data_IF_050724675622
#
_entry.id   IF_050724675622
#
_cell.length_a   1.000
_cell.length_b   1.000
_cell.length_c   1.000
_cell.angle_alpha   90.00
_cell.angle_beta   90.00
_cell.angle_gamma   90.00
#
_symmetry.space_group_name_H-M   'P 1'
#
loop_
_entity.id
_entity.type
_entity.pdbx_description
1 polymer ?
#
# COMPACT_ATOMS: atom_id res chain seq x y z
N UNK A 1 -9.93 25.20 49.86
CA UNK A 1 -9.76 24.39 48.94
C UNK A 1 -9.79 25.88 47.83
N UNK A 2 -8.98 26.35 47.26
CA UNK A 2 -8.84 27.32 47.04
C UNK A 2 -8.72 26.88 44.97
N UNK A 3 -9.99 26.99 44.67
CA UNK A 3 -10.34 27.19 42.91
C UNK A 3 -9.63 27.86 42.42
N UNK A 4 -8.18 27.34 41.81
CA UNK A 4 -7.26 28.76 41.11
C UNK A 4 -8.01 28.55 39.76
N UNK A 5 -9.02 30.12 39.66
CA UNK A 5 -9.74 30.39 38.43
C UNK A 5 -8.13 30.79 37.22
N UNK A 6 -8.29 30.34 36.42
CA UNK A 6 -7.49 30.33 35.13
C UNK A 6 -7.48 31.68 34.45
N UNK A 7 -6.74 32.47 34.42
CA UNK A 7 -7.37 33.86 34.34
C UNK A 7 -7.67 34.00 32.61
N UNK A 8 -8.14 34.77 32.07
CA UNK A 8 -9.05 34.44 31.12
C UNK A 8 -8.14 34.52 29.52
N UNK A 9 -7.22 35.13 30.00
CA UNK A 9 -5.58 35.06 28.77
C UNK A 9 -5.38 33.46 28.73
N UNK A 10 -5.25 32.86 29.94
CA UNK A 10 -4.59 31.60 29.95
C UNK A 10 -5.58 30.89 29.24
N UNK A 11 -6.95 31.17 29.51
CA UNK A 11 -7.95 30.15 29.25
C UNK A 11 -8.20 30.22 27.12
N UNK A 12 -8.17 31.71 27.36
CA UNK A 12 -7.65 32.00 25.22
C UNK A 12 -6.89 31.45 24.73
N UNK A 13 -5.54 30.93 24.95
CA UNK A 13 -3.99 30.89 25.05
C UNK A 13 -4.70 29.27 24.60
N UNK A 14 -5.05 28.27 25.69
CA UNK A 14 -5.18 26.84 25.79
C UNK A 14 -5.92 26.28 24.74
N UNK A 15 -7.09 27.10 24.29
CA UNK A 15 -8.61 26.98 23.43
C UNK A 15 -7.66 27.17 21.94
N UNK A 16 -7.09 28.34 21.32
CA UNK A 16 -6.37 28.40 20.56
C UNK A 16 -4.88 27.34 20.41
N UNK A 17 -4.14 26.95 21.32
CA UNK A 17 -3.57 25.64 21.21
C UNK A 17 -4.37 24.53 20.71
N UNK A 18 -5.57 24.45 21.87
CA UNK A 18 -6.49 22.85 21.28
C UNK A 18 -6.95 23.08 19.69
N UNK A 19 -7.18 24.45 19.15
CA UNK A 19 -7.76 24.35 18.08
C UNK A 19 -6.87 24.26 16.73
N UNK A 20 -4.95 24.51 17.30
CA UNK A 20 -4.22 24.55 16.12
C UNK A 20 -3.90 22.69 16.07
N UNK A 21 -4.01 22.28 17.28
CA UNK A 21 -3.29 20.91 17.44
C UNK A 21 -4.33 19.69 16.73
N UNK A 22 -6.15 20.36 16.74
CA UNK A 22 -6.98 19.68 16.11
C UNK A 22 -6.27 19.52 14.90
N UNK A 23 -6.21 21.33 14.35
CA UNK A 23 -5.63 21.18 12.87
C UNK A 23 -4.85 20.27 12.29
N UNK A 24 -4.14 20.60 12.83
CA UNK A 24 -2.88 19.54 12.74
C UNK A 24 -3.27 18.36 12.71
N UNK A 25 -3.59 17.72 13.63
CA UNK A 25 -4.52 16.28 13.33
C UNK A 25 -5.08 16.24 12.23
N UNK A 26 -6.08 16.75 11.98
CA UNK A 26 -7.00 16.60 10.82
C UNK A 26 -6.28 17.11 9.67
N UNK A 27 -5.00 17.59 9.66
CA UNK A 27 -4.22 18.01 8.28
C UNK A 27 -3.43 16.44 8.24
N UNK A 28 -2.98 16.50 9.21
CA UNK A 28 -2.40 15.02 9.11
C UNK A 28 -3.04 13.78 8.32
N UNK A 29 -4.39 13.31 9.21
CA UNK A 29 -4.81 12.44 8.52
C UNK A 29 -5.53 12.63 6.96
N UNK A 30 -6.07 13.86 6.83
CA UNK A 30 -6.36 13.94 5.27
C UNK A 30 -4.83 13.72 4.41
N UNK A 31 -3.95 14.08 4.53
CA UNK A 31 -2.89 13.60 3.85
C UNK A 31 -2.76 12.26 4.00
N UNK A 32 -2.66 11.57 5.23
CA UNK A 32 -2.42 10.32 5.35
C UNK A 32 -3.55 9.53 4.41
N UNK A 33 -5.10 9.95 4.42
CA UNK A 33 -6.20 9.33 3.81
C UNK A 33 -5.65 9.38 1.74
N UNK A 34 -5.19 10.73 1.94
CA UNK A 34 -4.98 11.15 0.26
C UNK A 34 -3.82 10.24 -0.09
N UNK A 35 -2.56 9.59 0.86
CA UNK A 35 -1.77 9.20 0.23
C UNK A 35 -2.45 7.52 -0.11
N UNK A 36 -3.45 6.97 0.78
CA UNK A 36 -3.86 5.71 0.68
C UNK A 36 -4.96 5.58 -0.52
N UNK A 37 -5.69 6.84 -1.07
CA UNK A 37 -6.66 7.36 -1.92
C UNK A 37 -5.39 6.55 -3.49
N UNK A 38 -4.73 6.64 -3.15
CA UNK A 38 -3.72 6.67 -4.60
C UNK A 38 -2.68 5.21 -4.69
N UNK A 39 -3.27 4.19 -3.55
CA UNK A 39 -2.60 2.80 -3.70
C UNK A 39 -3.49 1.99 -4.54
N UNK A 40 -3.27 1.22 -5.28
CA UNK A 40 -3.89 0.38 -6.38
C UNK A 40 -3.00 -0.74 -6.54
N UNK A 41 -4.15 -1.94 -7.27
CA UNK A 41 -3.29 -2.79 -7.13
C UNK A 41 -3.55 -3.21 -8.81
N UNK A 42 -1.92 -3.90 -8.62
CA UNK A 42 -1.30 -4.04 -9.76
C UNK A 42 -1.27 -5.45 -10.54
N UNK A 43 -1.59 -6.06 -11.85
CA UNK A 43 -1.78 -6.98 -12.43
C UNK A 43 -0.23 -7.83 -12.73
N UNK A 44 -0.86 -9.02 -12.01
CA UNK A 44 0.56 -9.77 -12.08
C UNK A 44 0.52 -10.53 -13.31
N UNK A 45 1.64 -10.43 -14.11
CA UNK A 45 1.64 -11.12 -15.39
C UNK A 45 2.31 -12.30 -16.00
N UNK A 46 3.63 -12.73 -14.75
CA UNK A 46 4.11 -14.20 -14.84
C UNK A 46 4.32 -14.19 -13.01
N UNK A 47 4.90 -15.34 -12.51
CA UNK A 47 5.87 -15.30 -11.47
C UNK A 47 6.88 -16.67 -11.59
N UNK A 48 8.04 -16.25 -10.73
CA UNK A 48 9.10 -17.08 -11.01
C UNK A 48 9.57 -17.77 -9.30
N UNK A 49 9.37 -18.99 -9.28
CA UNK A 49 9.31 -18.84 -7.67
C UNK A 49 11.16 -19.23 -7.32
N UNK A 50 11.22 -18.28 -5.93
CA UNK A 50 12.77 -18.85 -4.99
C UNK A 50 12.72 -19.90 -4.98
N UNK A 51 14.06 -20.30 -4.56
CA UNK A 51 15.05 -21.42 -3.77
C UNK A 51 14.03 -21.43 -2.58
N UNK A 52 13.98 -20.37 -1.78
CA UNK A 52 13.03 -20.41 -0.59
C UNK A 52 12.03 -20.66 -1.10
N UNK A 53 11.31 -21.40 -1.17
CA UNK A 53 9.95 -22.17 -1.35
C UNK A 53 8.94 -21.13 -0.80
N UNK A 54 8.74 -20.31 0.33
CA UNK A 54 7.94 -19.10 0.64
C UNK A 54 7.75 -17.74 -0.33
N UNK A 55 9.23 -17.71 -1.03
CA UNK A 55 8.81 -16.28 -1.84
C UNK A 55 9.29 -16.47 -3.03
N UNK A 56 8.53 -15.43 -4.22
CA UNK A 56 8.24 -16.19 -5.38
C UNK A 56 8.39 -14.14 -6.03
N UNK A 57 8.95 -13.97 -7.06
CA UNK A 57 9.37 -12.89 -7.69
C UNK A 57 7.80 -12.79 -8.48
N UNK A 58 7.02 -11.82 -8.35
CA UNK A 58 5.93 -11.67 -9.69
C UNK A 58 6.69 -10.75 -10.63
N UNK A 59 6.06 -10.86 -11.46
CA UNK A 59 6.33 -10.02 -12.68
C UNK A 59 5.27 -8.68 -12.82
N UNK A 60 5.13 -7.34 -12.34
CA UNK A 60 4.42 -7.08 -12.83
C UNK A 60 5.06 -5.85 -13.81
N UNK A 61 3.65 -5.54 -14.45
CA UNK A 61 3.72 -3.88 -15.40
C UNK A 61 3.25 -2.36 -14.88
N UNK A 62 4.39 -1.39 -14.73
CA UNK A 62 3.46 -0.17 -13.65
C UNK A 62 4.47 0.57 -14.08
N UNK A 63 3.66 1.87 -14.19
CA UNK A 63 5.01 3.13 -14.19
C UNK A 63 6.10 3.10 -13.56
N UNK A 64 7.25 3.26 -14.41
CA UNK A 64 8.44 3.69 -13.42
C UNK A 64 8.32 4.50 -12.14
N UNK A 65 7.74 5.30 -12.01
CA UNK A 65 7.62 6.25 -10.68
C UNK A 65 6.79 5.89 -9.47
N UNK A 66 5.59 4.72 -9.96
CA UNK A 66 5.12 4.12 -9.29
C UNK A 66 6.10 2.75 -8.32
N UNK A 67 5.80 3.14 -6.79
CA UNK A 67 6.18 2.74 -5.83
C UNK A 67 5.37 1.27 -5.25
N UNK A 68 5.95 0.21 -5.17
CA UNK A 68 5.39 -1.07 -4.72
C UNK A 68 5.33 -1.04 -3.23
N UNK A 69 4.35 -0.51 -2.75
CA UNK A 69 4.11 -0.62 -0.92
C UNK A 69 3.63 -1.48 -0.44
N UNK A 70 3.03 -2.58 -0.86
CA UNK A 70 2.88 -3.45 -0.27
C UNK A 70 2.99 -4.85 -1.39
N UNK A 71 3.27 -6.53 -0.75
CA UNK A 71 3.14 -7.81 -1.42
C UNK A 71 2.08 -8.65 -0.19
N UNK A 72 1.41 -9.14 -0.69
CA UNK A 72 1.06 -10.09 0.00
C UNK A 72 0.53 -11.31 -0.79
N UNK A 73 0.28 -12.43 -0.12
CA UNK A 73 -0.87 -13.64 -0.87
C UNK A 73 -1.73 -14.16 -0.05
N UNK A 74 -2.79 -14.33 -0.60
CA UNK A 74 -3.65 -14.94 -0.16
C UNK A 74 -3.81 -16.00 -0.14
N UNK A 75 -3.95 -17.46 0.66
CA UNK A 75 -4.42 -18.70 0.69
C UNK A 75 -5.36 -19.37 0.70
N UNK A 76 -5.92 -20.20 -0.37
CA UNK A 76 -6.96 -21.15 -0.84
C UNK A 76 -6.34 -22.46 -0.78
N UNK A 77 -7.76 -23.32 -0.67
CA UNK A 77 -7.23 -24.50 -0.24
C UNK A 77 -6.43 -25.06 -2.13
N UNK A 78 -6.84 -24.71 -3.04
CA UNK A 78 -6.10 -25.41 -4.40
C UNK A 78 -5.24 -24.17 -5.13
N UNK A 79 -5.43 -22.51 -4.86
CA UNK A 79 -5.01 -21.58 -5.55
C UNK A 79 -4.17 -20.37 -3.97
N UNK A 80 -3.44 -19.74 -4.56
CA UNK A 80 -2.85 -18.68 -4.42
C UNK A 80 -3.20 -17.70 -4.90
N UNK A 81 -3.91 -16.38 -4.15
CA UNK A 81 -3.99 -15.56 -4.85
C UNK A 81 -2.95 -14.06 -4.37
N UNK A 82 -2.47 -13.63 -5.96
CA UNK A 82 -0.94 -12.51 -5.74
C UNK A 82 -1.82 -11.04 -5.76
N UNK A 83 -1.56 -10.30 -4.57
CA UNK A 83 -1.45 -9.07 -3.98
C UNK A 83 -0.34 -8.43 -4.18
N UNK A 84 -0.22 -7.55 -5.48
CA UNK A 84 0.90 -6.27 -5.45
C UNK A 84 0.03 -4.79 -5.52
N UNK A 85 0.29 -4.16 -4.60
CA UNK A 85 0.05 -2.80 -4.24
C UNK A 85 1.19 -2.14 -4.48
N UNK A 86 0.85 -1.04 -5.86
CA UNK A 86 2.08 -0.04 -6.08
C UNK A 86 1.09 1.67 -5.45
N UNK A 87 1.52 2.39 -5.32
CA UNK A 87 1.22 3.99 -5.13
C UNK A 87 1.77 4.51 -6.44
N UNK A 88 0.88 5.80 -6.43
CA UNK A 88 0.65 6.71 -7.47
C UNK A 88 1.67 8.39 -6.82
N UNK A 89 2.63 8.39 -7.51
CA UNK A 89 3.59 9.68 -6.65
C UNK A 89 2.19 10.76 -6.47
N UNK A 90 2.22 11.61 -5.37
CA UNK A 90 1.20 12.70 -5.40
C UNK A 90 1.62 13.96 -5.85
N UNK A 91 2.96 14.11 -6.82
CA UNK A 91 3.25 15.58 -7.60
C UNK A 91 3.76 14.99 -8.41
N UNK A 92 3.25 15.23 -9.94
CA UNK A 92 3.86 15.25 -11.12
C UNK A 92 3.83 14.01 -11.51
N UNK A 93 2.44 13.95 -12.10
CA UNK A 93 2.99 13.16 -13.57
C UNK A 93 2.41 13.45 -14.58
N UNK A 94 3.20 13.29 -15.39
CA UNK A 94 2.90 13.87 -16.70
C UNK A 94 2.51 12.73 -18.00
N UNK A 95 1.49 12.06 -17.61
CA UNK A 95 0.50 11.23 -18.31
C UNK A 95 0.95 10.68 -19.20
N UNK A 96 2.57 9.96 -19.10
CA UNK A 96 2.88 9.07 -20.13
C UNK A 96 2.81 7.62 -20.18
N UNK A 97 2.47 7.01 -20.92
CA UNK A 97 1.84 5.48 -21.02
C UNK A 97 3.35 4.54 -21.24
N UNK A 98 4.19 4.50 -20.10
CA UNK A 98 5.97 4.34 -19.75
C UNK A 98 5.07 3.24 -18.85
N UNK A 99 5.29 1.75 -19.49
CA UNK A 99 5.16 0.96 -18.25
C UNK A 99 6.22 0.27 -18.91
N UNK A 100 6.93 -0.01 -17.38
CA UNK A 100 8.54 -0.68 -17.01
C UNK A 100 7.96 -1.98 -16.46
N UNK A 101 8.62 -3.12 -16.47
CA UNK A 101 9.03 -4.50 -16.22
C UNK A 101 9.54 -4.20 -14.60
N UNK A 102 8.74 -4.71 -13.69
CA UNK A 102 9.88 -4.94 -12.57
C UNK A 102 9.07 -6.32 -12.06
N UNK A 103 9.91 -7.18 -11.63
CA UNK A 103 9.94 -8.07 -10.86
C UNK A 103 10.11 -7.72 -8.68
N UNK A 104 8.87 -8.38 -8.68
CA UNK A 104 8.83 -7.80 -6.94
C UNK A 104 8.69 -9.30 -6.06
N UNK A 105 9.72 -9.50 -4.93
CA UNK A 105 9.68 -10.64 -4.27
C UNK A 105 8.01 -10.32 -3.39
N UNK A 106 7.38 -11.57 -3.11
CA UNK A 106 5.99 -11.50 -2.64
C UNK A 106 6.03 -12.51 -1.73
N UNK A 107 6.29 -12.32 -0.60
CA UNK A 107 5.98 -13.67 1.17
C UNK A 107 5.00 -14.51 1.03
N UNK A 108 5.00 -15.45 1.02
CA UNK A 108 4.24 -16.47 1.12
C UNK A 108 4.07 -17.12 2.51
N UNK A 109 3.11 -17.25 3.21
CA UNK A 109 2.72 -17.61 4.45
C UNK A 109 2.98 -18.77 4.22
N UNK A 110 2.92 -19.90 3.46
CA UNK A 110 2.76 -21.07 3.16
C UNK A 110 3.87 -21.55 2.08
N UNK A 111 4.44 -22.67 1.86
CA UNK A 111 4.79 -23.23 0.65
C UNK A 111 4.02 -23.27 -0.58
N UNK A 112 4.36 -22.84 -1.44
CA UNK A 112 3.40 -22.77 -2.88
C UNK A 112 2.97 -24.35 -3.08
N UNK A 113 4.30 -24.98 -2.88
CA UNK A 113 3.37 -26.40 -3.24
C UNK A 113 2.68 -26.45 -4.82
N UNK A 114 2.00 -27.29 -5.06
CA UNK A 114 0.59 -27.54 -6.34
C UNK A 114 -0.19 -26.64 -6.67
N UNK A 115 -0.28 -25.26 -5.67
CA UNK A 115 -1.42 -24.41 -6.00
C UNK A 115 -0.92 -23.92 -7.33
N UNK A 116 -2.44 -23.28 -7.66
CA UNK A 116 -2.20 -22.23 -9.20
C UNK A 116 -2.71 -21.10 -8.60
N UNK A 117 -1.76 -19.89 -9.07
CA UNK A 117 -1.16 -18.84 -8.41
C UNK A 117 -2.42 -17.96 -9.60
N UNK A 118 -3.04 -17.23 -8.61
CA UNK A 118 -3.86 -16.30 -9.53
C UNK A 118 -3.36 -14.72 -9.00
N UNK A 119 -3.92 -13.90 -10.12
CA UNK A 119 -3.80 -12.66 -10.08
C UNK A 119 -5.26 -11.93 -9.03
N UNK A 120 -4.35 -11.16 -8.26
CA UNK A 120 -5.68 -10.38 -7.38
C UNK A 120 -6.85 -9.38 -8.21
N UNK A 121 -6.02 -8.73 -9.30
CA UNK A 121 -6.80 -8.14 -10.59
C UNK A 121 -7.91 -8.77 -11.26
N UNK A 122 -7.34 -9.54 -11.73
CA UNK A 122 -7.89 -10.43 -13.71
C UNK A 122 -8.68 -11.32 -12.23
N UNK A 123 -8.21 -12.23 -11.77
CA UNK A 123 -8.80 -13.46 -11.39
C UNK A 123 -8.09 -14.64 -11.57
N UNK A 124 -7.08 -14.12 -13.05
CA UNK A 124 -7.09 -14.97 -14.23
C UNK A 124 -5.39 -15.82 -13.30
N UNK A 125 -5.60 -17.05 -14.02
CA UNK A 125 -3.52 -17.69 -13.58
C UNK A 125 -2.91 -17.36 -14.21
N UNK A 126 -1.82 -17.24 -13.37
CA UNK A 126 -0.49 -16.51 -13.40
C UNK A 126 0.45 -17.59 -13.94
N UNK A 127 1.22 -17.47 -15.48
CA UNK A 127 1.95 -18.66 -15.77
C UNK A 127 3.14 -18.36 -15.12
N UNK A 128 3.72 -19.44 -14.88
CA UNK A 128 5.33 -19.93 -14.39
C UNK A 128 6.15 -19.09 -15.55
N UNK A 129 7.36 -19.24 -15.42
CA UNK A 129 8.36 -18.48 -15.93
C UNK A 129 9.82 -19.23 -15.63
#
# INVERSE_FOLDING_TARGET
>A
MSGERIPKARRRALLVVAVAVVLLISVYAAVGAMRRGLEFEVSVNSYNPRDDRRVIDARVEMHPDFEVVRTFADFQSDRVILHVVARQPTLSWSGGDYADVRWVPVRLDKPLGDRQVLDAVSGSPVPRI
#
